data_IF_621194692548
#
_entry.id   IF_621194692548
#
_cell.length_a   1.000
_cell.length_b   1.000
_cell.length_c   1.000
_cell.angle_alpha   90.00
_cell.angle_beta   90.00
_cell.angle_gamma   90.00
#
_symmetry.space_group_name_H-M   'P 1'
#
loop_
_entity.id
_entity.type
_entity.pdbx_description
1 polymer ?
#
# COMPACT_ATOMS: atom_id res chain seq x y z
N UNK A 1 43.75 0.30 18.81
CA UNK A 1 43.36 1.43 17.14
C UNK A 1 42.27 0.71 16.77
N UNK A 2 42.35 -0.96 16.84
CA UNK A 2 41.80 -1.61 15.62
C UNK A 2 39.74 -1.55 16.38
N UNK A 3 39.93 -1.50 17.18
CA UNK A 3 38.66 -1.60 18.28
C UNK A 3 37.58 -0.04 17.47
N UNK A 4 38.34 0.37 18.03
CA UNK A 4 37.54 2.16 17.78
C UNK A 4 37.32 2.20 16.22
N UNK A 5 38.10 1.94 14.77
CA UNK A 5 37.77 1.93 13.86
C UNK A 5 36.49 0.78 13.43
N UNK A 6 36.46 -0.04 13.84
CA UNK A 6 35.49 -1.03 13.87
C UNK A 6 34.28 -0.51 14.17
N UNK A 7 33.81 0.29 15.25
CA UNK A 7 32.85 0.56 16.07
C UNK A 7 32.65 1.98 15.33
N UNK A 8 33.49 2.40 14.81
CA UNK A 8 33.08 3.48 14.08
C UNK A 8 32.22 3.30 12.48
N UNK A 9 33.09 1.97 11.82
CA UNK A 9 31.91 1.53 10.44
C UNK A 9 30.92 0.86 11.13
N UNK A 10 30.93 0.18 12.12
CA UNK A 10 29.57 -0.04 12.65
C UNK A 10 28.61 0.80 12.85
N UNK A 11 28.74 1.83 13.29
CA UNK A 11 27.79 3.15 13.72
C UNK A 11 27.46 3.76 12.16
N UNK A 12 28.32 3.63 11.39
CA UNK A 12 28.10 4.26 9.90
C UNK A 12 27.20 3.29 9.32
N UNK A 13 27.59 1.92 9.02
CA UNK A 13 26.52 1.01 8.38
C UNK A 13 25.14 0.80 9.13
N UNK A 14 25.15 0.80 10.35
CA UNK A 14 23.67 1.11 11.10
C UNK A 14 23.44 2.14 10.84
N UNK A 15 23.52 3.31 10.35
CA UNK A 15 23.07 5.12 10.76
C UNK A 15 22.88 4.86 8.68
N UNK A 16 23.65 4.52 8.07
CA UNK A 16 23.30 4.25 6.59
C UNK A 16 21.96 3.60 6.13
N UNK A 17 21.51 2.02 7.29
CA UNK A 17 20.27 1.29 6.93
C UNK A 17 19.52 1.63 7.40
N UNK A 18 19.65 2.27 8.89
CA UNK A 18 18.02 3.26 9.09
C UNK A 18 17.96 4.65 8.22
N UNK A 19 18.97 5.32 7.57
CA UNK A 19 18.62 6.72 6.97
C UNK A 19 17.98 5.98 5.61
N UNK A 20 18.42 4.91 4.87
CA UNK A 20 17.71 3.89 4.13
C UNK A 20 16.76 3.32 4.11
N UNK A 21 16.37 2.78 4.60
CA UNK A 21 15.04 2.42 5.29
C UNK A 21 14.00 3.35 5.44
N UNK A 22 13.90 4.44 6.69
CA UNK A 22 13.07 5.95 6.41
C UNK A 22 12.88 6.33 5.34
N UNK A 23 14.22 7.05 4.57
CA UNK A 23 13.79 7.40 3.19
C UNK A 23 12.78 6.72 2.38
N UNK A 24 12.55 5.03 2.39
CA UNK A 24 11.70 4.44 1.68
C UNK A 24 9.81 4.57 2.15
N UNK A 25 9.89 4.55 3.63
CA UNK A 25 8.65 4.99 4.64
C UNK A 25 8.26 6.40 3.40
N UNK A 26 9.20 7.42 3.63
CA UNK A 26 8.57 8.56 3.34
C UNK A 26 7.87 8.71 2.17
N UNK A 27 8.70 8.14 1.02
CA UNK A 27 8.24 8.13 -0.83
C UNK A 27 6.84 7.23 -0.26
N UNK A 28 6.76 5.84 0.26
CA UNK A 28 5.26 5.04 0.08
C UNK A 28 4.64 5.49 1.06
N UNK A 29 5.19 6.41 2.09
CA UNK A 29 3.76 7.30 3.02
C UNK A 29 2.95 8.30 2.09
N UNK A 30 4.02 8.79 0.99
CA UNK A 30 3.34 10.04 -0.23
C UNK A 30 2.47 9.52 -0.85
N UNK A 31 3.03 8.43 -1.85
CA UNK A 31 2.05 7.93 -2.42
C UNK A 31 0.83 7.10 -2.06
N UNK A 32 1.34 6.36 -0.83
CA UNK A 32 0.17 5.82 -0.09
C UNK A 32 -1.35 6.96 0.08
N UNK A 33 -0.69 7.66 0.46
CA UNK A 33 -1.90 9.26 1.16
C UNK A 33 -2.16 9.26 -0.38
N UNK A 34 -1.78 9.93 -1.09
CA UNK A 34 -2.20 10.11 -2.98
C UNK A 34 -3.26 8.78 -3.31
N UNK A 35 -2.42 7.56 -3.28
CA UNK A 35 -3.58 6.65 -2.95
C UNK A 35 -5.31 6.35 -2.46
N UNK A 36 -4.57 6.92 -1.11
CA UNK A 36 -5.60 6.83 -0.32
C UNK A 36 -6.70 7.67 -0.76
N UNK A 37 -5.96 8.86 -1.07
CA UNK A 37 -7.10 9.84 -1.27
C UNK A 37 -8.33 9.88 -2.37
N UNK A 38 -7.46 9.45 -3.32
CA UNK A 38 -8.09 8.98 -5.01
C UNK A 38 -9.21 7.77 -4.53
N UNK A 39 -8.76 6.75 -3.37
CA UNK A 39 -9.63 5.63 -3.33
C UNK A 39 -11.03 6.26 -2.26
N UNK A 40 -10.59 7.52 -1.66
CA UNK A 40 -11.91 7.49 -0.47
C UNK A 40 -12.44 9.02 -1.66
N UNK A 41 -12.04 9.29 -2.63
CA UNK A 41 -13.02 10.04 -3.48
C UNK A 41 -14.45 9.69 -3.49
N UNK A 42 -15.44 10.71 -3.20
CA UNK A 42 -17.15 10.68 -3.42
C UNK A 42 -17.21 9.77 -4.86
N UNK A 43 -16.54 10.40 -5.71
CA UNK A 43 -16.65 9.80 -7.26
C UNK A 43 -16.14 8.56 -7.36
N UNK A 44 -15.02 8.18 -7.11
CA UNK A 44 -14.21 6.85 -6.87
C UNK A 44 -15.26 5.81 -6.17
N UNK A 45 -15.92 6.12 -5.03
CA UNK A 45 -16.83 5.47 -3.98
C UNK A 45 -18.34 5.47 -4.52
N UNK A 46 -19.10 5.82 -5.66
CA UNK A 46 -19.85 5.89 -6.06
C UNK A 46 -19.83 5.01 -7.13
N UNK A 47 -18.69 5.18 -7.79
CA UNK A 47 -18.31 4.25 -9.27
C UNK A 47 -18.11 2.72 -8.90
N UNK A 48 -17.25 2.64 -7.68
CA UNK A 48 -17.13 1.30 -6.97
C UNK A 48 -18.60 0.40 -6.54
N UNK A 49 -19.31 1.20 -5.80
CA UNK A 49 -20.18 0.85 -5.28
C UNK A 49 -21.51 0.91 -6.25
N UNK A 50 -21.49 1.02 -7.30
CA UNK A 50 -22.17 0.70 -8.37
C UNK A 50 -22.26 -0.86 -9.05
N UNK A 51 -20.79 -0.81 -9.33
CA UNK A 51 -19.72 -1.77 -9.79
C UNK A 51 -19.98 -3.32 -9.14
N UNK A 52 -19.96 -3.18 -7.60
CA UNK A 52 -20.56 -4.16 -6.80
C UNK A 52 -21.66 -4.65 -6.71
N UNK A 53 -22.49 -3.40 -7.10
CA UNK A 53 -24.29 -4.02 -7.42
C UNK A 53 -24.13 -4.60 -8.50
N UNK A 54 -24.17 -4.19 -9.74
CA UNK A 54 -23.65 -4.86 -11.11
C UNK A 54 -22.87 -6.42 -10.76
N UNK A 55 -22.07 -6.55 -10.11
CA UNK A 55 -21.46 -8.08 -10.01
C UNK A 55 -21.80 -8.71 -9.30
N UNK A 56 -22.81 -8.41 -8.45
CA UNK A 56 -23.59 -8.81 -6.95
C UNK A 56 -24.55 -9.63 -7.92
N UNK A 57 -25.20 -8.74 -9.21
CA UNK A 57 -27.03 -8.90 -9.90
C UNK A 57 -26.33 -9.99 -10.83
N UNK A 58 -24.52 -9.75 -11.57
CA UNK A 58 -24.41 -10.53 -12.32
C UNK A 58 -23.72 -12.20 -11.40
N UNK A 59 -23.97 -12.42 -10.80
CA UNK A 59 -23.13 -13.24 -9.81
C UNK A 59 -24.44 -13.90 -9.68
N UNK A 60 -25.86 -13.83 -9.10
CA UNK A 60 -26.78 -13.73 -8.68
C UNK A 60 -27.76 -14.43 -9.80
N UNK A 61 -27.58 -13.60 -11.14
CA UNK A 61 -28.17 -14.55 -12.57
C UNK A 61 -27.27 -15.83 -12.88
N UNK A 62 -26.19 -15.46 -12.41
CA UNK A 62 -25.19 -16.85 -13.04
C UNK A 62 -25.60 -17.78 -11.97
N UNK A 63 -26.39 -17.61 -10.56
CA UNK A 63 -26.31 -18.47 -9.74
C UNK A 63 -27.67 -19.38 -9.88
N UNK A 64 -28.44 -18.39 -10.88
CA UNK A 64 -30.02 -18.69 -11.04
C UNK A 64 -30.25 -19.41 -12.31
N UNK A 65 -28.85 -19.27 -12.85
CA UNK A 65 -29.12 -20.14 -14.09
C UNK A 65 -28.56 -21.81 -14.12
N UNK A 66 -27.62 -21.60 -12.99
CA UNK A 66 -26.80 -22.61 -12.51
C UNK A 66 -28.17 -23.94 -11.75
N UNK A 67 -28.86 -23.19 -11.29
CA UNK A 67 -29.63 -23.67 -10.38
C UNK A 67 -29.50 -23.76 -9.03
N UNK A 68 -28.18 -23.08 -8.52
CA UNK A 68 -28.02 -22.74 -7.23
C UNK A 68 -29.06 -21.40 -6.38
#
# INVERSE_FOLDING_TARGET
MTFLRVMLIAALVGAAYVVGAKAGRKRYGEISRAAKKVWNDPGVKKVRDRTYAKVEKAANRAAKKIGV
#
